data_IF_386890337169
#
_entry.id   IF_386890337169
#
_cell.length_a   1.000
_cell.length_b   1.000
_cell.length_c   1.000
_cell.angle_alpha   90.00
_cell.angle_beta   90.00
_cell.angle_gamma   90.00
#
_symmetry.space_group_name_H-M   'P 1'
#
loop_
_entity.id
_entity.type
_entity.pdbx_description
1 polymer ?
#
# COMPACT_ATOMS: atom_id res chain seq x y z
N UNK A 1 20.75 -12.91 28.22
CA UNK A 1 19.93 -13.51 28.48
C UNK A 1 19.13 -14.10 27.54
N UNK A 2 19.21 -15.30 27.79
CA UNK A 2 18.53 -16.44 26.39
C UNK A 2 16.37 -16.32 26.68
N UNK A 3 15.99 -15.66 26.00
CA UNK A 3 14.03 -15.39 26.32
C UNK A 3 13.89 -17.00 25.82
N UNK A 4 13.85 -17.94 26.77
CA UNK A 4 12.90 -19.14 26.81
C UNK A 4 11.65 -18.52 25.82
N UNK A 5 11.90 -19.23 24.92
CA UNK A 5 10.57 -19.30 24.00
C UNK A 5 9.66 -20.90 24.76
N UNK A 6 8.21 -20.81 24.97
CA UNK A 6 7.90 -21.67 25.12
C UNK A 6 7.58 -22.89 23.54
N UNK A 7 7.38 -23.87 23.39
CA UNK A 7 7.06 -24.53 22.26
C UNK A 7 5.22 -24.23 21.48
N UNK A 8 4.51 -23.21 22.11
CA UNK A 8 3.66 -22.20 21.54
C UNK A 8 3.55 -21.11 21.14
N UNK A 9 5.34 -20.55 21.54
CA UNK A 9 5.72 -19.10 20.95
C UNK A 9 5.12 -18.13 21.90
N UNK A 10 4.60 -18.57 22.85
CA UNK A 10 3.97 -17.16 23.59
C UNK A 10 5.31 -16.99 24.83
N UNK A 11 5.15 -15.67 25.29
CA UNK A 11 6.04 -15.40 26.06
C UNK A 11 5.95 -14.76 27.15
N UNK A 12 6.57 -14.49 28.38
CA UNK A 12 6.34 -14.03 29.50
C UNK A 12 5.13 -13.29 29.50
N UNK A 13 5.36 -12.05 28.76
CA UNK A 13 4.48 -10.97 28.80
C UNK A 13 3.26 -11.22 27.82
N UNK A 14 3.19 -11.85 27.30
CA UNK A 14 1.97 -12.76 26.51
C UNK A 14 1.02 -13.63 27.63
N UNK A 15 1.50 -14.31 28.27
CA UNK A 15 0.86 -14.98 29.76
C UNK A 15 0.64 -13.81 30.78
N UNK A 16 1.71 -12.95 31.25
CA UNK A 16 0.93 -11.78 32.27
C UNK A 16 -0.21 -10.80 31.59
N UNK A 17 -0.42 -10.74 30.49
CA UNK A 17 -1.06 -9.86 29.72
C UNK A 17 -2.59 -10.63 29.84
N UNK A 18 -2.39 -12.39 29.47
CA UNK A 18 -3.75 -13.12 29.32
C UNK A 18 -3.99 -13.33 30.77
N UNK A 19 -3.07 -13.51 31.98
CA UNK A 19 -3.29 -13.63 33.09
C UNK A 19 -4.03 -12.23 34.19
N UNK A 20 -3.44 -11.12 33.39
CA UNK A 20 -4.06 -9.87 34.05
C UNK A 20 -5.52 -9.60 33.20
N UNK A 21 -5.64 -10.27 31.79
CA UNK A 21 -7.29 -9.74 31.59
C UNK A 21 -8.36 -11.14 31.91
N UNK A 22 -7.49 -11.87 32.47
CA UNK A 22 -8.37 -13.08 33.02
C UNK A 22 -8.63 -12.85 34.44
N UNK A 23 -7.46 -12.16 35.56
CA UNK A 23 -7.89 -11.64 36.43
C UNK A 23 -9.06 -10.21 36.67
N UNK A 24 -8.99 -9.51 35.49
CA UNK A 24 -10.40 -8.82 35.38
C UNK A 24 -11.52 -9.12 35.10
N UNK A 25 -11.66 -10.33 34.88
CA UNK A 25 -12.89 -11.17 34.57
C UNK A 25 -13.30 -10.87 33.11
N UNK A 26 -12.04 -10.28 32.27
CA UNK A 26 -12.43 -10.44 30.64
C UNK A 26 -12.22 -11.45 30.02
N UNK A 27 -12.76 -12.34 29.40
CA UNK A 27 -13.01 -14.02 28.48
C UNK A 27 -12.72 -13.21 27.44
N UNK A 28 -12.57 -13.79 26.68
CA UNK A 28 -12.10 -14.27 25.22
C UNK A 28 -14.02 -13.99 24.48
N UNK A 29 -15.22 -14.04 25.29
CA UNK A 29 -16.57 -13.57 24.88
C UNK A 29 -17.13 -12.19 25.38
N UNK A 30 -15.97 -11.36 26.17
CA UNK A 30 -16.33 -10.51 26.58
C UNK A 30 -15.95 -9.51 25.37
N UNK A 31 -14.17 -9.64 24.99
CA UNK A 31 -13.41 -9.10 24.05
C UNK A 31 -14.20 -9.41 22.44
N UNK A 32 -15.07 -10.55 22.14
CA UNK A 32 -16.00 -10.44 20.87
C UNK A 32 -17.55 -9.77 21.05
N UNK A 33 -17.59 -9.71 22.72
CA UNK A 33 -18.84 -9.04 22.70
C UNK A 33 -18.58 -7.36 22.62
N UNK A 34 -17.38 -6.78 22.88
CA UNK A 34 -17.37 -5.56 23.01
C UNK A 34 -16.64 -5.04 21.32
N UNK A 35 -16.19 -5.99 20.42
CA UNK A 35 -16.18 -5.81 19.56
C UNK A 35 -17.16 -5.73 18.95
N UNK A 36 -18.46 -6.77 19.04
CA UNK A 36 -19.70 -6.46 18.27
C UNK A 36 -20.23 -5.64 18.97
N UNK A 37 -20.52 -4.99 20.27
CA UNK A 37 -20.57 -4.18 20.50
C UNK A 37 -20.70 -2.31 19.82
N UNK A 38 -19.11 -2.56 19.82
CA UNK A 38 -17.86 -1.10 19.17
C UNK A 38 -18.98 -1.51 17.67
N UNK A 39 -18.91 -2.75 16.91
CA UNK A 39 -19.24 -2.74 15.37
C UNK A 39 -21.13 -2.34 15.59
N UNK A 40 -21.22 -2.45 16.66
CA UNK A 40 -23.64 -2.28 16.81
C UNK A 40 -23.19 -0.86 17.31
N UNK A 41 -22.52 0.01 18.03
CA UNK A 41 -22.95 1.10 18.45
C UNK A 41 -23.18 1.83 17.16
N UNK A 42 -24.22 2.82 17.32
CA UNK A 42 -24.86 3.71 16.58
C UNK A 42 -23.95 4.27 16.09
N UNK A 43 -23.12 4.31 14.71
CA UNK A 43 -22.36 5.44 14.35
C UNK A 43 -22.78 6.90 14.62
N UNK A 44 -22.23 7.46 16.01
CA UNK A 44 -22.58 8.80 16.20
C UNK A 44 -21.43 9.42 15.36
N UNK A 45 -21.77 9.74 14.10
CA UNK A 45 -21.35 10.60 12.94
C UNK A 45 -20.34 9.25 12.31
N UNK A 46 -20.72 9.34 11.01
CA UNK A 46 -19.94 8.42 10.27
C UNK A 46 -18.43 8.88 10.22
N UNK A 47 -17.87 7.60 10.99
CA UNK A 47 -16.43 8.18 11.00
C UNK A 47 -15.47 8.20 9.62
N UNK A 48 -15.13 9.17 9.33
CA UNK A 48 -14.73 9.24 7.63
C UNK A 48 -14.33 8.18 7.18
N UNK A 49 -14.04 7.91 6.06
CA UNK A 49 -13.14 6.95 5.74
C UNK A 49 -11.94 7.09 5.41
N UNK A 50 -11.41 6.43 6.53
CA UNK A 50 -9.19 6.05 6.32
C UNK A 50 -8.87 5.41 4.80
N UNK A 51 -8.48 6.48 4.06
CA UNK A 51 -7.74 5.53 3.15
C UNK A 51 -6.06 6.02 2.98
N UNK A 52 -5.55 5.06 2.59
CA UNK A 52 -4.21 4.31 2.91
C UNK A 52 -3.00 4.75 1.46
N UNK A 53 -2.23 5.64 1.53
CA UNK A 53 -1.31 5.64 0.74
C UNK A 53 0.09 4.81 1.61
N UNK A 54 0.50 3.91 0.35
CA UNK A 54 1.78 2.95 0.87
C UNK A 54 2.69 3.50 -0.22
N UNK A 55 3.77 4.20 0.56
CA UNK A 55 5.23 4.23 -0.17
C UNK A 55 6.31 3.18 0.47
N UNK A 56 5.96 2.37 -1.03
CA UNK A 56 6.98 1.33 -0.81
C UNK A 56 8.45 1.44 -1.44
N UNK A 57 9.76 1.12 -0.09
CA UNK A 57 10.87 1.33 -0.69
C UNK A 57 11.38 0.05 -1.26
N UNK A 58 11.38 -0.34 -2.14
CA UNK A 58 11.66 -1.94 -2.65
C UNK A 58 13.25 -1.83 -2.71
N UNK A 59 13.65 -2.95 -1.72
CA UNK A 59 14.94 -3.12 -1.69
C UNK A 59 15.43 -2.93 -0.37
N UNK A 60 14.56 -1.90 0.37
CA UNK A 60 14.81 -1.45 1.72
C UNK A 60 16.16 -0.99 1.99
N UNK A 61 15.95 0.69 2.34
CA UNK A 61 17.08 1.56 2.64
C UNK A 61 17.53 0.86 3.64
N UNK A 62 18.61 1.34 3.99
CA UNK A 62 19.52 0.91 5.37
C UNK A 62 18.71 1.85 6.51
N UNK A 63 18.52 1.47 7.68
CA UNK A 63 18.04 1.72 8.96
C UNK A 63 18.92 2.99 9.66
N UNK A 64 20.02 2.78 9.80
CA UNK A 64 21.30 2.81 9.95
C UNK A 64 21.53 5.06 9.23
N UNK A 65 21.28 4.63 8.11
CA UNK A 65 21.37 6.02 7.51
C UNK A 65 20.35 6.69 7.00
N UNK A 66 18.78 6.40 8.24
CA UNK A 66 17.89 6.88 7.74
C UNK A 66 17.20 6.92 9.12
N UNK A 67 16.28 6.59 9.65
CA UNK A 67 15.33 6.44 10.88
C UNK A 67 16.11 5.88 12.29
N UNK A 68 16.88 4.82 12.10
CA UNK A 68 18.07 4.68 13.16
C UNK A 68 19.25 4.72 13.31
N UNK A 69 19.34 5.77 13.17
CA UNK A 69 20.99 5.74 13.22
C UNK A 69 21.90 5.71 14.48
N UNK A 70 22.95 4.85 14.92
CA UNK A 70 23.58 4.38 16.12
C UNK A 70 24.90 5.27 16.53
N UNK A 71 24.70 6.31 16.88
CA UNK A 71 25.48 7.26 16.68
C UNK A 71 26.90 7.36 18.05
N UNK A 72 26.61 6.57 18.87
CA UNK A 72 27.53 6.02 20.06
C UNK A 72 28.08 4.61 19.25
N UNK A 73 27.79 4.15 18.26
CA UNK A 73 28.72 2.55 18.36
C UNK A 73 29.91 2.40 16.89
N UNK A 74 30.63 1.61 16.92
CA UNK A 74 31.91 1.84 16.03
C UNK A 74 31.35 2.49 15.08
N UNK A 75 32.31 2.98 14.02
CA UNK A 75 32.52 3.49 13.13
C UNK A 75 32.27 2.90 11.92
N UNK A 76 32.45 1.43 11.85
CA UNK A 76 31.80 0.25 10.76
C UNK A 76 30.17 0.25 10.99
N UNK A 77 29.57 0.59 12.01
CA UNK A 77 28.15 0.23 12.66
C UNK A 77 27.23 1.83 11.91
N UNK A 78 28.06 2.91 12.72
CA UNK A 78 27.41 3.83 12.52
C UNK A 78 27.29 4.49 10.89
N UNK A 79 28.42 4.31 10.45
CA UNK A 79 27.97 4.78 8.88
C UNK A 79 28.64 6.05 8.83
N UNK A 80 28.77 7.16 7.76
CA UNK A 80 29.41 8.10 7.41
C UNK A 80 28.38 9.36 7.78
N UNK A 81 27.29 9.17 7.45
CA UNK A 81 26.25 10.29 7.68
C UNK A 81 25.41 11.24 9.67
N UNK A 82 25.94 11.94 9.77
CA UNK A 82 25.91 12.53 10.55
C UNK A 82 24.60 12.41 11.39
N UNK A 83 23.93 12.25 12.54
CA UNK A 83 23.44 12.42 12.93
C UNK A 83 22.16 13.73 13.26
N UNK A 84 21.32 14.41 13.08
CA UNK A 84 20.30 15.38 13.58
C UNK A 84 19.56 15.18 14.09
N UNK A 85 19.05 16.10 15.07
CA UNK A 85 17.83 15.98 16.37
C UNK A 85 16.91 16.12 15.26
N UNK A 86 15.80 15.62 15.99
CA UNK A 86 14.06 15.43 15.40
C UNK A 86 13.05 16.95 16.18
N UNK A 87 12.07 16.73 15.72
CA UNK A 87 11.57 17.44 16.81
C UNK A 87 10.79 16.92 17.97
N UNK A 88 11.32 15.89 18.07
CA UNK A 88 10.81 15.12 19.56
C UNK A 88 12.10 15.27 20.44
N UNK A 89 12.60 15.63 21.08
CA UNK A 89 13.62 16.06 22.54
C UNK A 89 14.15 14.54 22.45
N UNK A 90 15.35 14.51 22.49
CA UNK A 90 16.29 12.77 22.91
C UNK A 90 15.93 11.78 21.24
N UNK A 91 15.31 12.06 20.18
CA UNK A 91 15.26 11.57 19.16
C UNK A 91 16.07 11.68 18.12
N UNK A 92 17.13 11.19 17.63
CA UNK A 92 17.79 11.31 16.27
C UNK A 92 17.31 11.12 15.22
N UNK A 93 17.57 11.40 14.06
CA UNK A 93 17.33 10.53 12.72
C UNK A 93 18.73 11.02 11.76
N UNK A 94 19.15 10.39 10.95
CA UNK A 94 20.28 10.22 9.89
C UNK A 94 20.21 11.95 8.96
N UNK A 95 21.02 12.22 8.87
CA UNK A 95 21.14 13.42 7.82
C UNK A 95 20.35 13.58 6.96
N UNK A 96 20.55 12.27 5.84
CA UNK A 96 19.54 12.09 4.76
C UNK A 96 18.19 12.43 4.78
N UNK A 97 17.77 12.46 5.98
CA UNK A 97 16.30 12.14 6.07
C UNK A 97 15.83 13.60 7.09
N UNK A 98 17.03 14.40 7.29
CA UNK A 98 16.52 15.93 7.97
C UNK A 98 15.06 16.54 7.80
N UNK A 99 15.13 16.90 6.73
CA UNK A 99 13.51 17.42 6.71
C UNK A 99 12.42 16.85 7.25
N UNK A 100 12.52 15.10 7.37
CA UNK A 100 11.56 14.29 8.21
C UNK A 100 11.77 14.22 9.47
N UNK A 101 13.16 14.47 10.14
CA UNK A 101 13.06 14.67 11.52
C UNK A 101 12.52 16.41 11.79
N UNK A 102 12.58 17.19 11.02
CA UNK A 102 11.94 18.81 11.64
C UNK A 102 10.30 18.35 11.72
N UNK A 103 9.82 17.40 11.45
CA UNK A 103 8.46 17.01 11.26
C UNK A 103 8.03 15.54 11.88
N UNK A 104 9.01 15.33 13.12
CA UNK A 104 8.89 13.74 13.52
C UNK A 104 7.16 13.80 14.34
N UNK A 105 7.67 14.96 15.25
CA UNK A 105 6.05 15.06 15.69
C UNK A 105 4.67 14.44 15.56
N UNK A 106 4.84 14.49 14.03
CA UNK A 106 3.97 14.62 12.88
C UNK A 106 3.26 12.82 12.32
N UNK A 107 4.12 12.07 12.49
CA UNK A 107 4.55 10.35 12.37
C UNK A 107 4.86 9.80 13.61
N UNK A 108 4.96 8.16 13.06
CA UNK A 108 5.65 7.32 14.46
C UNK A 108 6.44 6.34 13.44
N UNK A 109 7.57 6.09 14.12
CA UNK A 109 8.84 5.32 13.35
C UNK A 109 8.63 4.17 14.55
N UNK A 110 8.15 3.18 13.71
CA UNK A 110 8.78 1.93 14.14
C UNK A 110 10.21 0.41 14.04
N UNK A 111 11.05 1.06 14.84
CA UNK A 111 12.25 0.36 14.73
C UNK A 111 12.36 -0.77 14.80
N UNK A 112 11.59 -1.48 16.03
CA UNK A 112 11.61 -3.00 16.26
C UNK A 112 10.92 -4.41 15.18
N UNK A 113 10.51 -4.02 13.66
CA UNK A 113 10.24 -5.20 13.45
C UNK A 113 11.17 -5.72 12.65
N UNK A 114 11.19 -6.72 12.68
CA UNK A 114 12.30 -7.54 12.67
C UNK A 114 11.57 -8.80 11.85
N UNK A 115 12.13 -9.58 10.90
CA UNK A 115 11.58 -11.38 10.27
C UNK A 115 13.34 -11.85 10.04
N UNK A 116 12.87 -12.96 9.86
CA UNK A 116 13.50 -14.45 9.82
C UNK A 116 14.23 -14.57 8.31
N UNK A 117 13.35 -13.87 7.38
CA UNK A 117 14.08 -14.03 5.79
C UNK A 117 14.96 -13.26 5.41
N UNK A 118 16.16 -13.80 5.15
CA UNK A 118 17.63 -13.05 4.71
C UNK A 118 17.35 -12.20 3.25
N UNK A 119 16.33 -12.51 2.64
CA UNK A 119 16.45 -11.76 1.06
C UNK A 119 15.14 -11.61 0.63
N UNK A 120 15.57 -10.73 -0.61
CA UNK A 120 14.07 -9.42 -0.83
C UNK A 120 12.96 -10.41 -1.35
N UNK A 121 12.43 -11.81 -1.66
CA UNK A 121 11.65 -12.30 -1.70
C UNK A 121 10.68 -12.96 -0.52
N UNK A 122 11.56 -13.13 0.01
CA UNK A 122 10.93 -13.49 1.39
C UNK A 122 10.52 -12.43 2.75
N UNK A 123 11.16 -11.51 2.28
CA UNK A 123 11.06 -10.03 3.40
C UNK A 123 9.79 -9.61 3.04
N UNK A 124 10.34 -9.13 1.39
CA UNK A 124 9.03 -8.42 0.69
C UNK A 124 7.73 -9.35 0.80
N UNK A 125 7.45 -10.77 0.67
CA UNK A 125 6.31 -11.39 0.98
C UNK A 125 5.65 -10.96 2.51
N UNK A 126 6.82 -10.84 3.84
CA UNK A 126 6.61 -10.87 5.08
C UNK A 126 5.63 -9.50 5.32
N UNK A 127 6.41 -8.55 4.95
CA UNK A 127 6.35 -7.20 5.17
C UNK A 127 4.97 -7.03 4.38
N UNK A 128 4.59 -7.14 3.28
CA UNK A 128 3.18 -6.75 2.24
C UNK A 128 1.92 -7.44 2.71
N UNK A 129 2.40 -8.90 3.75
CA UNK A 129 1.48 -9.63 3.80
C UNK A 129 1.00 -9.87 5.46
N UNK A 130 1.86 -9.97 6.22
CA UNK A 130 1.80 -10.07 7.54
C UNK A 130 1.93 -11.61 8.07
N UNK A 131 2.22 -12.22 6.98
CA UNK A 131 2.82 -14.09 6.81
C UNK A 131 4.13 -14.12 6.05
N UNK A 132 4.82 -15.11 6.57
CA UNK A 132 6.09 -16.07 6.20
C UNK A 132 5.62 -16.47 4.99
N UNK A 133 6.61 -16.75 3.77
CA UNK A 133 6.40 -17.38 3.02
C UNK A 133 6.09 -18.97 3.85
N UNK A 134 5.47 -19.81 3.02
CA UNK A 134 4.95 -21.45 3.16
C UNK A 134 6.44 -22.13 2.64
N UNK A 135 7.42 -21.72 1.90
CA UNK A 135 8.19 -22.50 1.30
C UNK A 135 9.64 -21.74 1.08
N UNK A 136 10.42 -22.05 1.49
CA UNK A 136 11.77 -21.09 0.74
C UNK A 136 11.98 -20.44 -0.64
N UNK A 137 11.72 -18.89 -0.52
CA UNK A 137 12.28 -18.18 -1.85
C UNK A 137 13.62 -17.82 -2.41
N UNK A 138 13.56 -17.70 -3.88
CA UNK A 138 14.91 -16.66 -4.34
C UNK A 138 15.14 -15.67 -3.81
N UNK A 139 16.10 -14.88 -3.58
CA UNK A 139 16.31 -13.93 -3.67
C UNK A 139 15.52 -12.77 -4.98
N UNK A 140 14.60 -11.98 -4.94
CA UNK A 140 13.86 -11.28 -6.10
C UNK A 140 12.77 -11.97 -6.27
N UNK A 141 12.65 -12.92 -6.28
CA UNK A 141 11.25 -13.50 -6.28
C UNK A 141 10.04 -12.43 -6.41
N UNK A 142 9.26 -12.95 -7.20
CA UNK A 142 7.63 -12.22 -7.33
C UNK A 142 6.55 -13.68 -7.20
N UNK A 143 6.58 -13.50 -5.63
CA UNK A 143 6.06 -14.64 -4.99
C UNK A 143 4.73 -13.92 -4.38
N UNK A 144 3.43 -14.64 -4.72
CA UNK A 144 2.38 -14.25 -3.42
C UNK A 144 1.60 -15.41 -3.07
N UNK A 145 1.76 -15.45 -1.60
CA UNK A 145 1.55 -17.09 -1.01
C UNK A 145 0.18 -16.51 -0.19
N UNK A 146 -0.01 -15.21 0.34
CA UNK A 146 -0.88 -14.66 0.85
C UNK A 146 -1.27 -13.52 0.35
N UNK A 147 -2.44 -12.99 0.46
CA UNK A 147 -2.72 -11.41 -0.15
C UNK A 147 -2.01 -10.50 0.86
N UNK A 148 -1.63 -8.93 -0.04
CA UNK A 148 -1.27 -7.93 0.01
C UNK A 148 -2.05 -7.68 0.88
N UNK A 149 -1.90 -6.34 1.93
CA UNK A 149 -2.91 -5.26 2.66
C UNK A 149 -3.71 -4.80 1.89
N UNK A 150 -3.15 -4.00 0.41
CA UNK A 150 -3.73 -3.42 -0.39
C UNK A 150 -5.10 -4.65 -1.36
N UNK A 151 -4.84 -5.74 -1.20
CA UNK A 151 -6.06 -6.91 -1.77
C UNK A 151 -6.74 -7.11 -0.42
N UNK A 152 -6.28 -6.93 0.86
CA UNK A 152 -7.38 -6.99 1.98
C UNK A 152 -8.13 -6.08 1.98
N UNK A 153 -7.35 -4.85 2.13
CA UNK A 153 -8.27 -3.86 2.04
C UNK A 153 -9.50 -3.81 0.77
N UNK A 154 -9.32 -3.79 -0.20
CA UNK A 154 -9.61 -4.06 -1.43
C UNK A 154 -11.22 -4.85 -1.33
N UNK A 155 -10.66 -6.21 -0.80
CA UNK A 155 -11.86 -7.30 -0.15
C UNK A 155 -12.91 -7.15 0.49
N UNK A 156 -12.40 -6.04 1.64
CA UNK A 156 -13.30 -5.62 2.75
C UNK A 156 -14.22 -4.53 2.29
N UNK A 157 -13.53 -3.88 1.87
CA UNK A 157 -14.17 -2.74 1.36
C UNK A 157 -15.06 -2.00 0.37
N UNK A 158 -14.84 -3.12 -1.16
CA UNK A 158 -15.43 -2.96 -2.19
C UNK A 158 -15.17 -1.64 -3.60
N UNK A 159 -15.80 -1.93 -4.35
CA UNK A 159 -15.39 -0.79 -5.24
C UNK A 159 -16.55 0.34 -4.56
N UNK A 160 -16.16 1.53 -4.45
CA UNK A 160 -16.90 3.00 -4.18
C UNK A 160 -16.18 3.96 -5.57
N UNK A 161 -17.55 4.85 -5.27
CA UNK A 161 -17.23 6.10 -6.29
C UNK A 161 -16.88 5.30 -7.75
N UNK A 162 -17.12 4.14 -8.08
CA UNK A 162 -16.47 3.55 -9.46
C UNK A 162 -15.08 3.81 -9.63
N UNK A 163 -14.50 4.10 -8.74
CA UNK A 163 -12.75 3.63 -8.66
C UNK A 163 -12.22 2.43 -8.12
N UNK A 164 -11.57 1.82 -8.64
CA UNK A 164 -10.77 0.61 -8.10
C UNK A 164 -10.21 0.87 -6.47
N UNK A 165 -10.53 0.29 -5.58
CA UNK A 165 -10.35 0.50 -4.53
C UNK A 165 -8.94 0.25 -4.00
N UNK A 166 -8.11 -0.47 -4.98
CA UNK A 166 -6.70 -0.78 -4.48
C UNK A 166 -5.74 -0.33 -5.96
N UNK A 167 -5.09 1.03 -5.72
CA UNK A 167 -4.10 0.99 -7.34
C UNK A 167 -2.57 0.70 -6.72
N UNK A 168 -2.02 0.72 -7.45
CA UNK A 168 -0.51 0.67 -7.58
C UNK A 168 0.68 1.19 -8.56
N UNK A 169 1.49 1.67 -8.39
CA UNK A 169 2.24 2.39 -9.74
C UNK A 169 3.82 2.43 -9.03
N UNK A 170 4.24 2.42 -10.14
CA UNK A 170 4.03 2.35 -11.70
C UNK A 170 4.02 1.32 -11.85
N UNK A 171 4.17 -0.16 -11.28
CA UNK A 171 3.43 -1.57 -10.98
C UNK A 171 3.48 -1.68 -9.98
N UNK A 172 2.99 -3.11 -9.75
CA UNK A 172 2.74 -4.10 -8.81
C UNK A 172 4.10 -4.28 -8.07
N UNK A 173 4.19 -4.32 -6.53
CA UNK A 173 5.12 -4.66 -5.89
C UNK A 173 5.25 -6.18 -5.65
N UNK A 174 6.39 -6.56 -5.31
CA UNK A 174 6.47 -8.19 -4.99
C UNK A 174 5.42 -8.48 -3.67
N UNK A 175 5.04 -9.66 -4.13
CA UNK A 175 3.66 -9.75 -2.92
C UNK A 175 2.34 -8.54 -2.86
N UNK A 176 2.81 -8.14 -3.75
CA UNK A 176 1.12 -7.06 -3.79
C UNK A 176 -0.23 -7.75 -4.38
N UNK A 177 -0.16 -8.91 -4.44
CA UNK A 177 -0.82 -9.65 -5.53
C UNK A 177 -1.95 -10.16 -4.68
N UNK A 178 -3.21 -10.70 -4.64
CA UNK A 178 -4.62 -11.01 -4.05
C UNK A 178 -4.26 -12.07 -3.49
N UNK A 179 -3.71 -13.37 -4.27
CA UNK A 179 -3.53 -14.30 -4.00
C UNK A 179 -5.07 -15.32 -3.70
N UNK A 180 -5.46 -15.86 -2.96
CA UNK A 180 -6.89 -17.08 -2.52
C UNK A 180 -8.00 -15.99 -2.75
N UNK A 181 -7.70 -14.31 -2.64
CA UNK A 181 -9.46 -13.31 -2.75
C UNK A 181 -9.52 -13.46 -4.14
N UNK A 182 -9.21 -14.03 -5.14
CA UNK A 182 -9.08 -13.72 -6.07
C UNK A 182 -8.90 -12.57 -6.91
N UNK A 183 -8.53 -12.43 -8.42
CA UNK A 183 -8.29 -11.73 -9.23
C UNK A 183 -8.91 -10.12 -9.49
N UNK A 184 -10.09 -10.13 -8.77
CA UNK A 184 -10.98 -8.50 -8.46
C UNK A 184 -10.19 -7.81 -7.61
N UNK A 185 -9.49 -8.44 -6.53
CA UNK A 185 -8.76 -7.65 -5.78
C UNK A 185 -7.12 -7.34 -6.15
N UNK A 186 -6.67 -7.69 -7.57
CA UNK A 186 -5.80 -7.12 -7.55
C UNK A 186 -5.57 -5.60 -7.76
N UNK A 187 -4.31 -5.13 -7.35
CA UNK A 187 -3.91 -3.26 -7.89
C UNK A 187 -4.23 -3.13 -9.63
N UNK A 188 -5.09 -2.25 -9.67
CA UNK A 188 -5.09 -1.16 -11.17
C UNK A 188 -3.59 -0.81 -10.77
N UNK A 189 -2.82 -1.21 -11.71
CA UNK A 189 -1.42 -0.45 -12.11
C UNK A 189 -1.88 0.74 -13.00
N UNK A 190 -1.53 2.29 -12.41
CA UNK A 190 -1.15 3.18 -12.69
C UNK A 190 0.42 3.03 -13.43
N UNK A 191 0.34 2.68 -14.98
CA UNK A 191 2.04 3.24 -15.64
C UNK A 191 2.05 4.68 -16.07
N UNK A 192 3.18 4.78 -16.63
CA UNK A 192 3.30 6.36 -16.83
C UNK A 192 4.21 6.83 -16.40
N UNK A 193 4.69 7.85 -17.03
CA UNK A 193 5.41 9.03 -16.18
C UNK A 193 4.51 10.59 -15.68
N UNK A 194 4.13 10.57 -14.39
CA UNK A 194 3.56 11.49 -14.38
C UNK A 194 3.80 13.15 -14.29
N UNK A 195 5.19 13.53 -14.40
CA UNK A 195 5.48 14.49 -14.43
C UNK A 195 5.68 14.70 -16.44
N UNK A 196 5.61 13.74 -17.08
CA UNK A 196 5.97 13.56 -18.31
C UNK A 196 4.73 14.81 -19.05
N UNK A 197 4.79 15.56 -20.01
CA UNK A 197 3.98 16.45 -20.80
C UNK A 197 3.03 15.08 -21.94
N UNK A 198 2.08 15.03 -21.58
CA UNK A 198 0.84 14.89 -22.01
C UNK A 198 0.24 12.73 -21.63
N UNK A 199 1.12 13.25 -20.17
CA UNK A 199 0.89 11.86 -19.63
C UNK A 199 -0.60 11.63 -19.27
N UNK A 200 -1.44 9.90 -19.44
CA UNK A 200 -2.62 9.70 -19.73
C UNK A 200 -2.57 8.61 -19.03
N UNK A 201 -3.66 7.81 -18.28
CA UNK A 201 -3.32 6.38 -17.74
C UNK A 201 -4.30 6.09 -18.94
N UNK A 202 -3.20 4.90 -19.74
CA UNK A 202 -4.10 4.71 -21.32
C UNK A 202 -5.58 3.75 -21.20
N UNK A 203 -5.89 3.24 -20.05
CA UNK A 203 -7.23 2.51 -19.33
C UNK A 203 -8.31 3.57 -18.58
N UNK A 204 -7.77 5.23 -19.08
CA UNK A 204 -8.79 5.45 -17.76
C UNK A 204 -10.10 6.35 -19.25
N UNK A 205 -9.19 6.39 -20.57
CA UNK A 205 -9.86 7.59 -21.62
C UNK A 205 -10.58 6.56 -22.51
N UNK A 206 -11.56 6.56 -22.95
CA UNK A 206 -11.73 5.97 -24.04
C UNK A 206 -11.50 6.32 -25.37
N UNK A 207 -11.55 5.40 -26.11
CA UNK A 207 -10.35 5.55 -27.49
C UNK A 207 -11.74 7.03 -28.20
N UNK A 208 -10.78 7.71 -29.16
CA UNK A 208 -11.23 8.84 -29.52
C UNK A 208 -12.62 8.72 -30.30
N UNK A 209 -11.92 7.38 -31.18
CA UNK A 209 -13.70 6.83 -32.27
C UNK A 209 -14.63 6.19 -31.40
N UNK A 210 -14.56 5.68 -30.03
CA UNK A 210 -15.63 5.52 -29.18
C UNK A 210 -16.77 6.73 -28.66
N UNK A 211 -17.75 7.35 -29.19
CA UNK A 211 -18.42 8.24 -28.55
C UNK A 211 -19.06 7.27 -27.39
N UNK A 212 -19.38 8.46 -26.27
CA UNK A 212 -20.23 7.78 -24.98
C UNK A 212 -21.06 7.05 -25.06
N UNK A 213 -22.28 7.56 -25.88
CA UNK A 213 -23.08 6.62 -26.39
C UNK A 213 -23.23 5.71 -26.79
N UNK A 214 -22.32 4.98 -27.64
CA UNK A 214 -21.42 3.67 -27.92
C UNK A 214 -21.09 2.31 -27.04
N UNK A 215 -20.52 3.00 -26.21
CA UNK A 215 -19.62 2.55 -25.02
C UNK A 215 -20.68 2.03 -23.99
N UNK A 216 -21.68 3.02 -23.55
CA UNK A 216 -22.85 3.16 -22.77
C UNK A 216 -23.97 1.60 -24.07
N UNK A 217 -24.60 1.87 -24.69
CA UNK A 217 -24.98 0.46 -26.04
C UNK A 217 -24.55 -0.92 -25.72
N UNK A 218 -22.97 -0.59 -25.99
CA UNK A 218 -22.29 -1.84 -26.19
C UNK A 218 -22.87 -2.12 -24.15
N UNK A 219 -22.92 -1.51 -23.29
CA UNK A 219 -22.84 -2.09 -22.05
C UNK A 219 -23.81 -2.83 -21.86
N UNK A 220 -25.00 -2.56 -22.11
CA UNK A 220 -26.59 -2.67 -22.23
C UNK A 220 -26.53 -4.11 -23.14
N UNK A 221 -26.26 -3.92 -24.39
CA UNK A 221 -26.51 -5.12 -25.12
C UNK A 221 -25.37 -6.25 -24.25
N UNK A 222 -24.54 -5.93 -23.95
CA UNK A 222 -23.49 -7.41 -23.23
C UNK A 222 -24.25 -7.46 -21.61
N UNK A 223 -25.09 -6.38 -21.16
CA UNK A 223 -25.80 -6.69 -19.62
C UNK A 223 -26.95 -8.12 -19.96
N UNK A 224 -27.31 -7.62 -21.56
CA UNK A 224 -28.74 -8.10 -21.82
C UNK A 224 -28.32 -9.74 -22.41
N UNK A 225 -27.55 -10.04 -22.81
CA UNK A 225 -27.17 -11.07 -23.49
C UNK A 225 -26.49 -12.29 -21.93
N UNK A 226 -25.66 -11.36 -20.93
CA UNK A 226 -25.29 -12.17 -19.69
C UNK A 226 -26.69 -13.11 -19.12
N UNK A 227 -27.54 -11.93 -18.83
CA UNK A 227 -28.74 -12.40 -18.56
C UNK A 227 -29.08 -13.28 -19.13
N UNK A 228 -29.65 -13.62 -20.43
CA UNK A 228 -30.05 -14.54 -21.07
C UNK A 228 -29.52 -15.76 -20.68
N UNK A 229 -28.25 -15.65 -20.59
CA UNK A 229 -27.13 -16.59 -20.49
C UNK A 229 -27.31 -17.53 -18.78
N UNK A 230 -27.66 -16.64 -17.81
CA UNK A 230 -27.26 -16.73 -16.37
C UNK A 230 -28.78 -17.23 -16.47
N UNK A 231 -29.92 -17.17 -16.91
CA UNK A 231 -30.96 -18.06 -16.68
C UNK A 231 -30.70 -19.35 -16.77
N UNK A 232 -29.75 -19.89 -17.82
CA UNK A 232 -29.77 -21.30 -18.34
C UNK A 232 -28.66 -21.99 -17.33
N UNK A 233 -27.42 -21.11 -16.87
CA UNK A 233 -26.47 -21.82 -16.14
C UNK A 233 -27.01 -21.77 -14.76
N UNK A 234 -27.49 -22.64 -14.07
CA UNK A 234 -27.12 -23.05 -12.34
C UNK A 234 -26.37 -23.18 -12.09
N UNK A 235 -25.29 -22.42 -11.24
CA UNK A 235 -23.98 -22.46 -10.81
C UNK A 235 -22.79 -23.44 -10.75
N UNK A 236 -21.73 -22.67 -11.01
CA UNK A 236 -20.68 -23.40 -11.55
C UNK A 236 -19.72 -22.26 -11.14
N UNK A 237 -18.72 -21.70 -10.06
CA UNK A 237 -17.59 -20.68 -10.35
C UNK A 237 -17.24 -20.53 -11.56
N UNK A 238 -17.95 -19.65 -12.21
CA UNK A 238 -17.05 -19.76 -13.83
C UNK A 238 -15.67 -18.99 -13.88
N UNK A 239 -14.69 -18.77 -14.24
CA UNK A 239 -13.54 -17.86 -14.71
C UNK A 239 -13.92 -16.46 -14.99
N UNK A 240 -15.11 -17.03 -16.30
CA UNK A 240 -16.17 -15.86 -16.89
C UNK A 240 -16.60 -14.24 -15.74
N UNK A 241 -17.04 -14.64 -14.85
CA UNK A 241 -17.49 -13.66 -13.71
C UNK A 241 -17.01 -13.14 -12.99
N UNK A 242 -15.48 -13.40 -12.82
CA UNK A 242 -14.29 -12.79 -12.35
C UNK A 242 -14.18 -11.61 -13.40
N UNK A 243 -14.01 -12.20 -15.16
CA UNK A 243 -13.73 -11.16 -16.36
C UNK A 243 -14.77 -10.32 -16.29
N UNK A 244 -15.87 -10.30 -15.98
CA UNK A 244 -17.01 -9.48 -16.01
C UNK A 244 -17.01 -8.90 -14.88
N UNK A 245 -16.72 -8.32 -13.75
CA UNK A 245 -15.92 -7.70 -12.55
C UNK A 245 -15.16 -6.82 -12.99
N UNK A 246 -14.23 -7.16 -13.40
CA UNK A 246 -12.68 -6.76 -14.46
C UNK A 246 -13.30 -5.29 -15.28
N UNK A 247 -14.10 -5.79 -16.21
CA UNK A 247 -14.96 -5.25 -17.25
C UNK A 247 -15.76 -4.42 -16.60
N UNK A 248 -16.47 -4.30 -15.60
CA UNK A 248 -16.98 -3.41 -15.42
C UNK A 248 -16.82 -2.20 -14.53
N UNK A 249 -15.24 -2.85 -13.94
CA UNK A 249 -14.42 -1.56 -13.20
C UNK A 249 -13.42 -0.93 -13.75
N UNK A 250 -13.44 -1.43 -15.16
CA UNK A 250 -13.13 -0.66 -16.08
C UNK A 250 -13.69 0.29 -16.88
N UNK A 251 -14.76 -0.05 -17.11
CA UNK A 251 -15.68 0.85 -18.09
C UNK A 251 -16.48 1.75 -16.55
N UNK A 252 -16.19 1.29 -15.44
CA UNK A 252 -17.04 2.90 -14.29
C UNK A 252 -15.66 3.64 -14.05
N UNK A 253 -14.74 3.25 -14.26
CA UNK A 253 -13.48 4.15 -14.36
C UNK A 253 -13.29 5.05 -15.76
N UNK A 254 -13.43 4.83 -16.61
CA UNK A 254 -12.99 4.73 -17.90
C UNK A 254 -14.31 6.40 -17.97
N UNK A 255 -15.71 5.75 -17.72
CA UNK A 255 -16.56 6.71 -17.77
C UNK A 255 -16.62 8.11 -16.71
N UNK A 256 -15.84 7.58 -15.89
CA UNK A 256 -16.05 8.58 -14.62
C UNK A 256 -15.24 9.61 -14.40
N UNK A 257 -16.12 11.09 -14.75
CA UNK A 257 -15.80 12.57 -15.17
C UNK A 257 -14.59 12.38 -13.48
N UNK A 258 -15.22 11.98 -12.53
CA UNK A 258 -14.12 12.16 -11.21
C UNK A 258 -12.96 11.47 -11.03
N UNK A 259 -12.96 10.45 -11.50
CA UNK A 259 -12.00 9.54 -11.99
C UNK A 259 -10.76 10.36 -12.71
N UNK A 260 -11.00 10.60 -14.20
CA UNK A 260 -10.44 11.60 -15.23
C UNK A 260 -9.77 12.73 -14.07
N UNK A 261 -10.68 12.97 -13.85
CA UNK A 261 -10.27 14.68 -12.99
C UNK A 261 -9.24 13.96 -12.05
N UNK A 262 -9.23 13.47 -11.05
CA UNK A 262 -7.92 12.93 -10.53
C UNK A 262 -6.83 12.46 -11.07
N UNK A 263 -6.72 12.14 -12.17
CA UNK A 263 -5.63 11.42 -12.91
C UNK A 263 -4.90 12.89 -13.66
N UNK A 264 -5.72 13.78 -13.99
CA UNK A 264 -5.13 15.23 -14.46
C UNK A 264 -4.36 16.25 -13.18
N UNK A 265 -3.16 15.76 -13.14
CA UNK A 265 -2.74 16.55 -12.88
C UNK A 265 -2.33 18.14 -13.13
N UNK A 266 -2.35 18.36 -14.33
CA UNK A 266 -2.42 19.86 -15.03
C UNK A 266 -3.50 20.89 -14.18
N UNK A 267 -4.54 19.51 -13.59
CA UNK A 267 -4.83 20.66 -12.49
C UNK A 267 -4.73 20.93 -11.22
N UNK A 268 -3.04 20.54 -11.02
CA UNK A 268 -2.98 21.38 -9.63
C UNK A 268 -1.99 22.31 -9.86
N UNK A 269 -2.02 23.41 -8.77
CA UNK A 269 -1.22 24.12 -8.65
C UNK A 269 0.06 24.18 -9.20
N UNK A 270 0.70 24.95 -9.84
CA UNK A 270 2.32 24.73 -10.03
C UNK A 270 3.00 24.89 -9.01
N UNK A 271 2.79 25.56 -7.85
CA UNK A 271 3.39 25.48 -6.68
C UNK A 271 3.57 24.38 -5.67
N UNK A 272 2.35 23.73 -6.05
CA UNK A 272 2.02 22.05 -5.63
C UNK A 272 2.96 20.82 -6.18
N UNK A 273 2.70 20.91 -7.30
CA UNK A 273 3.36 20.27 -8.25
C UNK A 273 5.12 20.89 -8.02
N UNK A 274 5.30 21.83 -7.50
CA UNK A 274 7.13 22.15 -7.48
C UNK A 274 7.15 21.22 -5.58
N UNK A 275 6.26 21.79 -4.80
CA UNK A 275 6.67 21.33 -3.93
C UNK A 275 6.87 19.30 -3.58
N UNK A 276 5.92 19.25 -4.41
CA UNK A 276 6.23 17.86 -4.88
C UNK A 276 7.43 16.93 -5.07
N UNK A 277 8.34 17.87 -6.12
CA UNK A 277 9.17 17.51 -6.71
C UNK A 277 8.82 17.64 -8.37
N UNK A 278 8.98 18.12 -9.19
CA UNK A 278 9.06 18.14 -10.73
C UNK A 278 10.04 16.64 -10.92
N UNK A 279 9.65 15.81 -10.57
CA UNK A 279 10.49 14.30 -10.62
C UNK A 279 9.03 13.41 -10.68
N UNK A 280 9.70 11.66 -11.05
CA UNK A 280 8.89 11.22 -11.56
C UNK A 280 8.14 10.80 -10.46
N UNK A 281 8.81 10.39 -9.28
CA UNK A 281 8.30 9.97 -8.15
C UNK A 281 7.67 10.83 -7.06
N UNK A 282 7.79 12.02 -6.91
CA UNK A 282 6.90 13.26 -6.73
C UNK A 282 5.99 13.61 -6.73
N UNK A 283 5.43 13.45 -8.44
CA UNK A 283 4.62 13.72 -9.31
C UNK A 283 3.55 12.06 -8.76
N UNK A 284 4.24 11.25 -8.71
CA UNK A 284 3.34 9.75 -8.82
C UNK A 284 2.31 10.06 -6.83
N UNK A 285 3.41 10.73 -5.79
CA UNK A 285 3.08 10.73 -4.80
C UNK A 285 2.00 12.05 -4.44
N UNK A 286 2.32 12.87 -5.63
CA UNK A 286 1.20 13.40 -5.43
C UNK A 286 -0.28 13.12 -6.30
N UNK A 287 0.00 12.30 -7.25
CA UNK A 287 -1.16 11.42 -7.88
C UNK A 287 -2.02 10.54 -6.61
N UNK A 288 -0.65 10.13 -5.93
CA UNK A 288 -1.85 8.92 -4.90
C UNK A 288 -2.17 9.66 -3.67
N UNK A 289 -1.92 10.99 -3.57
CA UNK A 289 -2.57 12.22 -2.87
C UNK A 289 -4.25 12.24 -3.37
N UNK A 290 -3.93 12.39 -4.93
CA UNK A 290 -4.98 12.88 -5.33
C UNK A 290 -6.49 11.86 -5.63
N UNK A 291 -5.73 10.41 -5.43
CA UNK A 291 -6.54 9.23 -5.81
C UNK A 291 -7.05 9.04 -4.39
N UNK A 292 -6.57 8.92 -3.29
CA UNK A 292 -7.17 8.82 -2.33
C UNK A 292 -8.23 9.91 -1.89
N UNK A 293 -7.72 11.39 -2.40
CA UNK A 293 -9.36 12.39 -1.91
C UNK A 293 -10.45 12.21 -2.96
N UNK A 294 -10.20 11.13 -3.63
CA UNK A 294 -11.56 11.16 -4.72
C UNK A 294 -12.27 9.57 -4.44
N UNK A 295 -11.88 8.82 -3.07
CA UNK A 295 -11.77 7.66 -2.61
C UNK A 295 -11.45 6.38 -2.56
N UNK A 296 -10.25 6.42 -3.77
CA UNK A 296 -9.72 5.55 -3.58
C UNK A 296 -8.96 4.84 -2.08
N UNK A 297 -9.42 3.46 -1.61
CA UNK A 297 -8.62 3.23 -0.50
C UNK A 297 -7.49 2.67 -0.31
N UNK A 298 -7.31 2.13 -0.81
CA UNK A 298 -5.63 1.87 -0.82
C UNK A 298 -4.70 2.13 -2.12
N UNK A 299 -3.58 2.99 -2.31
CA UNK A 299 -2.47 3.05 -2.98
C UNK A 299 -1.05 3.00 -2.81
N UNK A 300 -0.54 1.59 -3.45
CA UNK A 300 0.90 1.76 -3.28
C UNK A 300 1.51 2.54 -4.39
N UNK A 301 2.70 3.40 -4.22
CA UNK A 301 3.36 4.10 -4.65
C UNK A 301 4.37 3.24 -4.61
N UNK A 302 5.32 1.91 -5.36
CA UNK A 302 6.32 1.77 -5.75
C UNK A 302 7.95 2.41 -6.10
N UNK A 303 8.59 2.48 -5.20
CA UNK A 303 10.16 3.12 -5.26
C UNK A 303 10.74 2.49 -4.91
N UNK A 304 11.83 1.81 -6.37
CA UNK A 304 12.73 0.93 -6.32
C UNK A 304 13.81 1.86 -6.29
N UNK A 305 14.93 0.15 -6.45
CA UNK A 305 16.06 1.23 -6.31
C UNK A 305 16.92 1.53 -5.23
N UNK A 306 16.48 0.98 -3.69
CA UNK A 306 16.95 1.10 -2.73
C UNK A 306 17.94 0.10 -1.71
N UNK A 307 17.91 -1.55 -2.68
CA UNK A 307 19.10 -2.46 -2.57
C UNK A 307 20.63 -1.75 -2.50
N UNK A 308 21.09 -0.84 -1.56
CA UNK A 308 22.28 -0.17 -1.92
C UNK A 308 23.51 -1.57 -0.74
N UNK A 309 24.06 -2.07 -1.90
CA UNK A 309 25.12 -3.39 -1.69
C UNK A 309 26.62 -2.34 -1.61
N UNK A 310 26.41 -1.32 -1.54
CA UNK A 310 27.85 -0.52 -1.73
C UNK A 310 27.72 1.34 -2.28
N UNK A 311 28.31 1.91 -2.18
CA UNK A 311 28.10 3.34 -2.58
C UNK A 311 26.77 4.12 -2.18
N UNK A 312 26.74 3.60 -1.08
CA UNK A 312 25.44 4.31 0.27
C UNK A 312 25.33 5.86 -0.04
N UNK A 313 26.79 6.03 0.67
CA UNK A 313 27.00 7.49 0.60
C UNK A 313 26.58 8.57 -0.68
N UNK A 314 26.88 7.63 -2.08
CA UNK A 314 26.75 8.48 -3.03
C UNK A 314 25.31 8.51 -3.75
N UNK A 315 24.78 7.17 -3.33
CA UNK A 315 23.28 7.07 -3.53
C UNK A 315 22.32 8.43 -2.21
N UNK A 316 22.29 8.68 -1.11
CA UNK A 316 21.83 9.30 -0.71
C UNK A 316 22.11 10.60 -0.32
N UNK A 317 23.36 11.41 -1.28
CA UNK A 317 23.82 12.73 -1.70
C UNK A 317 22.96 12.93 -2.68
N UNK A 318 22.56 11.52 -3.91
CA UNK A 318 21.80 12.12 -4.99
C UNK A 318 20.44 12.67 -4.98
N UNK A 319 19.74 12.44 -6.03
CA UNK A 319 18.14 12.41 -6.21
C UNK A 319 17.50 11.83 -5.53
N UNK A 320 17.68 10.53 -5.22
CA UNK A 320 17.04 9.77 -4.32
C UNK A 320 16.58 10.37 -3.20
N UNK A 321 17.36 11.10 -1.95
CA UNK A 321 16.45 11.74 -1.20
C UNK A 321 16.17 13.16 -1.03
N UNK A 322 16.52 13.78 -2.53
CA UNK A 322 15.64 15.24 -2.70
C UNK A 322 14.06 15.35 -2.35
N UNK A 323 13.57 14.00 -3.12
CA UNK A 323 11.98 13.79 -3.43
C UNK A 323 11.76 13.15 -1.92
N UNK A 324 12.12 12.86 -0.73
CA UNK A 324 11.60 13.03 0.47
C UNK A 324 11.54 13.90 1.25
#
# INVERSE_FOLDING_TARGET
>A
MAIHRHCDGLVRRDFLQLGLRGALGLGMCDLLRLQASAAAAPAGGAAKPVNCIMIWLDGGPSHFETFDPKPDAPDDIRGTFKTVPTSVPGVHFSEPVSKLAGIFDRFTVVRSICHKDPNHGGGNHYMMTGAPTPVPVGCGAFVTFHPSMGSMVSHERGVRSGLPPYMAMPANTRSGGPNFLGGEHSPFIVGGHPNSDGFRVHDVVLPGDLATGRASSRRELRGALDRMKRAHDRVVEDPAVEFDRFYEQGFDLVSSARAQEAFDLGREDAAVRERYGRNDMGQRMLLARRLVEVGVSWVTVNWGGWDHHGGIEAAYKGEMLQTL
#
